data_IF_303230987359
#
_entry.id   IF_303230987359
#
_cell.length_a   1.000
_cell.length_b   1.000
_cell.length_c   1.000
_cell.angle_alpha   90.00
_cell.angle_beta   90.00
_cell.angle_gamma   90.00
#
_symmetry.space_group_name_H-M   'P 1'
#
loop_
_entity.id
_entity.type
_entity.pdbx_description
1 polymer ?
#
# COMPACT_ATOMS: atom_id res chain seq x y z
N UNK A 1 61.15 33.14 -36.25
CA UNK A 1 59.74 33.31 -35.90
C UNK A 1 59.14 32.38 -35.73
N UNK A 2 59.35 32.31 -34.37
CA UNK A 2 59.28 30.90 -33.31
C UNK A 2 57.53 31.09 -33.36
N UNK A 3 56.59 30.14 -33.74
CA UNK A 3 55.19 29.50 -33.43
C UNK A 3 55.26 28.85 -32.77
N UNK A 4 54.34 29.07 -31.14
CA UNK A 4 53.91 28.55 -30.28
C UNK A 4 52.91 28.11 -30.22
N UNK A 5 52.74 26.42 -30.18
CA UNK A 5 51.64 25.79 -30.46
C UNK A 5 51.08 25.35 -28.58
N UNK A 6 50.40 26.65 -28.51
CA UNK A 6 49.42 26.58 -27.09
C UNK A 6 48.91 25.40 -27.20
N UNK A 7 48.62 24.06 -26.64
CA UNK A 7 48.00 22.84 -26.41
C UNK A 7 47.20 22.90 -25.42
N UNK A 8 46.21 23.19 -25.29
CA UNK A 8 45.05 23.60 -24.90
C UNK A 8 44.50 22.05 -24.39
N UNK A 9 44.63 21.68 -23.70
CA UNK A 9 44.59 19.87 -22.87
C UNK A 9 42.72 20.38 -22.29
N UNK A 10 41.96 20.26 -22.60
CA UNK A 10 40.85 19.88 -22.06
C UNK A 10 40.51 18.97 -21.20
N UNK A 11 40.98 18.79 -20.16
CA UNK A 11 40.66 17.74 -19.03
C UNK A 11 39.12 17.34 -19.44
N UNK A 12 38.48 16.56 -19.61
CA UNK A 12 37.29 16.83 -19.58
C UNK A 12 36.85 15.88 -18.14
N UNK A 13 36.37 16.53 -17.38
CA UNK A 13 36.27 16.12 -15.93
C UNK A 13 35.20 15.30 -16.08
N UNK A 14 35.00 13.77 -16.65
CA UNK A 14 34.13 13.04 -16.25
C UNK A 14 33.62 13.01 -15.13
N UNK A 15 32.28 13.42 -14.24
CA UNK A 15 31.99 13.46 -13.07
C UNK A 15 31.17 12.51 -12.92
N UNK A 16 31.92 10.80 -12.67
CA UNK A 16 30.82 9.94 -12.72
C UNK A 16 29.42 10.45 -11.85
N UNK A 17 28.37 10.00 -12.78
CA UNK A 17 27.07 10.38 -11.93
C UNK A 17 26.90 9.17 -11.74
N UNK A 18 27.29 8.72 -10.71
CA UNK A 18 26.39 8.06 -9.69
C UNK A 18 24.98 7.75 -9.77
N UNK A 19 24.63 7.32 -10.93
CA UNK A 19 23.00 6.54 -10.68
C UNK A 19 22.77 5.92 -9.12
N UNK A 20 22.30 6.78 -8.45
CA UNK A 20 22.02 6.15 -7.22
C UNK A 20 20.69 5.18 -7.71
N UNK A 21 20.88 4.01 -7.62
CA UNK A 21 19.72 3.25 -7.97
C UNK A 21 18.37 3.65 -7.36
N UNK A 22 17.33 4.15 -7.35
CA UNK A 22 16.03 5.14 -6.75
C UNK A 22 15.15 3.85 -6.88
N UNK A 23 15.36 3.35 -5.48
CA UNK A 23 14.14 2.86 -5.38
C UNK A 23 12.98 3.21 -5.32
N UNK A 24 11.99 2.74 -6.52
CA UNK A 24 10.76 3.12 -6.74
C UNK A 24 9.90 2.11 -5.64
N UNK A 25 9.14 2.53 -4.84
CA UNK A 25 8.16 2.55 -4.00
C UNK A 25 6.98 1.36 -4.55
N UNK A 26 6.98 0.19 -4.29
CA UNK A 26 6.25 -0.68 -4.58
C UNK A 26 5.16 -1.11 -3.96
N UNK A 27 4.12 -1.03 -4.27
CA UNK A 27 2.82 -0.89 -3.76
C UNK A 27 1.25 -1.74 -4.57
N UNK A 28 0.66 -2.88 -3.62
CA UNK A 28 -0.68 -2.82 -4.55
C UNK A 28 -1.87 -2.20 -3.86
N UNK A 29 -3.05 -2.26 -4.09
CA UNK A 29 -3.60 -1.60 -3.86
C UNK A 29 -4.83 -1.95 -4.31
N UNK A 30 -6.03 -2.36 -3.57
CA UNK A 30 -7.68 -3.26 -3.78
C UNK A 30 -8.47 -2.56 -3.08
N UNK A 31 -9.79 -2.50 -3.00
CA UNK A 31 -10.70 -2.72 -2.17
C UNK A 31 -12.47 -3.63 -2.58
N UNK A 32 -13.08 -3.93 -1.55
CA UNK A 32 -13.98 -4.51 -1.97
C UNK A 32 -15.14 -4.01 -0.83
N UNK A 33 -16.81 -3.88 -1.58
CA UNK A 33 -17.69 -3.29 -0.80
C UNK A 33 -18.42 -4.68 0.13
N UNK A 34 -18.85 -3.92 1.39
CA UNK A 34 -19.60 -5.14 1.93
C UNK A 34 -21.03 -4.91 2.31
N UNK A 35 -21.83 -4.95 2.56
CA UNK A 35 -23.16 -4.95 3.54
C UNK A 35 -23.38 -6.01 4.80
N UNK A 36 -23.79 -5.25 5.66
CA UNK A 36 -24.77 -5.84 6.77
C UNK A 36 -25.87 -5.66 7.18
N UNK A 37 -26.68 -6.63 6.69
CA UNK A 37 -28.19 -5.87 7.07
C UNK A 37 -29.05 -5.27 8.01
N UNK A 38 -28.11 -5.27 9.35
CA UNK A 38 -28.64 -4.51 10.57
C UNK A 38 -27.58 -3.12 10.23
N UNK A 39 -27.28 -2.83 9.38
CA UNK A 39 -26.24 -1.74 9.50
C UNK A 39 -25.79 -0.84 8.14
N UNK A 40 -25.13 -0.06 8.08
CA UNK A 40 -24.56 0.56 6.65
C UNK A 40 -23.63 -0.37 5.74
N UNK A 41 -23.87 -0.38 4.80
CA UNK A 41 -22.96 -0.65 3.88
C UNK A 41 -21.52 -0.28 4.14
N UNK A 42 -20.24 -0.69 4.60
CA UNK A 42 -18.71 0.00 3.97
C UNK A 42 -17.94 -0.91 3.10
N UNK A 43 -16.70 -0.04 3.04
CA UNK A 43 -15.41 -0.25 2.26
C UNK A 43 -14.50 -0.77 2.85
N UNK A 44 -13.83 -2.11 2.72
CA UNK A 44 -12.77 -2.44 2.95
C UNK A 44 -11.73 -1.85 1.63
N UNK A 45 -10.65 -1.27 2.01
CA UNK A 45 -9.38 -0.94 1.04
C UNK A 45 -7.95 -2.20 1.69
N UNK A 46 -7.56 -2.57 1.04
CA UNK A 46 -6.26 -3.88 1.48
C UNK A 46 -5.15 -2.85 0.50
N UNK A 47 -3.97 -2.74 1.31
CA UNK A 47 -2.60 -2.41 0.73
C UNK A 47 -1.69 -3.21 1.14
N UNK A 48 -1.30 -3.67 0.22
CA UNK A 48 0.65 -4.07 0.35
C UNK A 48 1.60 -3.23 -0.26
N UNK A 49 2.70 -2.97 0.98
CA UNK A 49 3.75 -2.31 0.28
C UNK A 49 4.69 -2.94 0.42
N UNK A 50 5.54 -3.78 -0.57
CA UNK A 50 7.05 -4.12 -0.47
C UNK A 50 8.09 -3.20 0.38
N UNK A 51 8.26 -4.00 1.21
CA UNK A 51 9.59 -3.02 2.26
C UNK A 51 10.89 -2.91 1.78
N UNK A 52 10.62 -3.92 1.21
CA UNK A 52 12.43 -3.75 0.39
C UNK A 52 12.22 -3.10 -0.79
N UNK A 53 11.31 -1.95 -1.33
CA UNK A 53 11.36 -1.11 -1.67
C UNK A 53 11.55 0.37 -1.17
N UNK A 54 11.71 0.14 -0.02
CA UNK A 54 11.33 1.38 1.29
C UNK A 54 12.76 1.54 1.63
N UNK A 55 13.20 2.58 2.39
CA UNK A 55 14.32 2.83 2.84
C UNK A 55 13.94 2.48 3.94
N UNK A 56 15.39 2.07 4.41
CA UNK A 56 14.92 1.95 5.96
C UNK A 56 16.03 2.68 6.69
N UNK A 57 15.33 2.74 7.99
CA UNK A 57 16.60 3.66 8.89
C UNK A 57 16.67 2.70 10.32
N UNK A 58 18.38 2.89 10.78
CA UNK A 58 18.62 2.15 11.26
C UNK A 58 18.03 2.79 12.81
N UNK A 59 17.67 2.01 13.41
CA UNK A 59 17.06 2.36 14.70
C UNK A 59 18.12 1.33 16.45
N UNK A 60 17.55 1.23 17.21
CA UNK A 60 18.40 0.73 18.45
C UNK A 60 18.80 -0.35 18.25
N UNK A 61 20.03 -0.90 19.19
CA UNK A 61 20.13 -2.13 19.32
C UNK A 61 20.85 -3.12 17.50
N UNK A 62 21.34 -2.03 16.86
CA UNK A 62 21.97 -2.61 15.05
C UNK A 62 20.42 -2.93 14.45
N UNK A 63 19.22 -2.59 15.05
CA UNK A 63 18.37 -2.90 14.03
C UNK A 63 17.58 -1.91 13.18
N UNK A 64 17.14 -2.24 12.02
CA UNK A 64 16.46 -1.17 11.02
C UNK A 64 15.11 -1.31 11.26
N UNK A 65 14.39 -0.51 10.65
CA UNK A 65 12.71 -0.04 10.39
C UNK A 65 12.77 0.39 9.38
N UNK A 66 11.63 0.78 8.65
CA UNK A 66 10.89 0.98 7.38
C UNK A 66 9.48 1.63 7.66
N UNK A 67 9.09 3.09 7.33
CA UNK A 67 7.76 3.38 7.77
C UNK A 67 7.27 3.98 6.46
N UNK A 68 6.10 3.69 6.18
CA UNK A 68 4.84 4.18 5.02
C UNK A 68 3.78 5.74 5.65
N UNK A 69 4.25 6.82 5.16
CA UNK A 69 3.10 7.23 5.63
C UNK A 69 1.96 6.90 4.22
N UNK A 70 0.90 7.38 4.87
CA UNK A 70 -0.64 6.99 4.03
C UNK A 70 -1.59 7.97 4.91
N UNK A 71 -2.29 8.52 3.33
CA UNK A 71 -3.14 9.17 3.46
C UNK A 71 -4.92 9.01 2.75
N UNK A 72 -5.64 8.84 3.07
CA UNK A 72 -6.65 8.56 2.57
C UNK A 72 -7.70 8.95 2.33
N UNK A 73 -8.26 9.86 1.42
CA UNK A 73 -9.19 10.62 1.40
C UNK A 73 -10.41 9.98 0.29
N UNK A 74 -11.80 10.15 1.18
CA UNK A 74 -13.13 10.05 0.24
C UNK A 74 -13.65 10.71 0.15
N UNK A 75 -14.11 11.44 -1.13
CA UNK A 75 -14.98 11.78 -1.69
C UNK A 75 -16.36 11.94 -1.97
N UNK A 76 -17.79 12.50 -2.13
CA UNK A 76 -19.07 11.85 -2.30
C UNK A 76 -19.50 13.84 -3.00
N UNK A 77 -19.47 13.99 -4.16
CA UNK A 77 -19.91 15.38 -5.14
C UNK A 77 -18.86 15.89 -4.23
N UNK A 78 -17.34 15.80 -4.14
CA UNK A 78 -16.62 17.29 -3.73
C UNK A 78 -16.43 17.12 -2.65
N UNK A 79 -17.75 16.59 -1.31
CA UNK A 79 -17.43 17.15 -0.26
C UNK A 79 -16.72 15.75 0.40
N UNK A 80 -15.63 16.02 1.38
CA UNK A 80 -14.83 15.23 1.95
C UNK A 80 -15.68 13.99 3.28
N UNK A 81 -16.31 12.85 2.82
CA UNK A 81 -16.91 11.70 3.87
C UNK A 81 -15.67 11.40 4.72
N UNK A 82 -14.59 10.70 4.51
CA UNK A 82 -13.43 10.07 4.84
C UNK A 82 -12.19 11.24 5.12
N UNK A 83 -11.47 11.27 5.74
CA UNK A 83 -10.05 11.71 5.70
C UNK A 83 -9.06 10.86 6.82
N UNK A 84 -8.04 10.84 6.76
CA UNK A 84 -7.38 9.67 7.33
C UNK A 84 -5.60 9.72 7.14
N UNK A 85 -5.13 10.24 7.95
CA UNK A 85 -3.54 10.14 7.26
C UNK A 85 -2.33 9.50 8.91
N UNK A 86 -2.02 8.40 8.44
CA UNK A 86 -1.44 7.85 9.56
C UNK A 86 0.19 6.69 9.16
N UNK A 87 0.41 6.47 9.77
CA UNK A 87 2.03 5.71 9.40
C UNK A 87 1.96 4.20 9.62
N UNK A 88 2.54 3.81 8.76
CA UNK A 88 2.52 2.19 8.71
C UNK A 88 3.91 1.59 8.79
N UNK A 89 4.35 0.92 10.36
CA UNK A 89 5.68 1.15 10.26
C UNK A 89 5.99 -0.31 10.57
N UNK A 90 7.23 -0.77 9.81
CA UNK A 90 7.82 -2.35 9.69
C UNK A 90 8.06 -2.83 11.19
N UNK A 91 7.76 -4.16 11.53
CA UNK A 91 8.96 -4.75 12.77
C UNK A 91 10.26 -4.18 12.70
N UNK A 92 10.65 -4.30 13.80
CA UNK A 92 11.99 -4.02 13.97
C UNK A 92 12.96 -5.15 13.03
N UNK A 93 13.82 -5.19 12.14
CA UNK A 93 14.75 -6.45 11.45
C UNK A 93 16.22 -6.04 11.67
N UNK A 94 16.62 -6.91 12.13
CA UNK A 94 18.06 -7.23 12.16
C UNK A 94 19.06 -7.17 10.56
N UNK A 95 18.04 -7.77 9.34
CA UNK A 95 18.79 -8.20 8.24
C UNK A 95 17.65 -7.51 7.13
N UNK A 96 18.05 -6.43 6.86
CA UNK A 96 17.76 -5.77 5.60
C UNK A 96 16.95 -6.39 3.95
N UNK A 97 18.25 -6.89 3.79
CA UNK A 97 18.02 -8.09 2.77
C UNK A 97 17.07 -8.88 2.85
N UNK A 98 16.22 -9.18 3.93
CA UNK A 98 14.64 -10.07 4.08
C UNK A 98 13.62 -9.57 3.28
N UNK A 99 12.82 -10.00 2.67
CA UNK A 99 11.78 -9.85 1.75
C UNK A 99 10.60 -10.03 2.15
N UNK A 100 9.63 -8.74 2.99
CA UNK A 100 8.20 -9.33 3.25
C UNK A 100 8.05 -7.52 3.10
N UNK A 101 6.19 -7.95 3.43
CA UNK A 101 5.74 -6.94 2.94
C UNK A 101 4.42 -6.05 4.00
N UNK A 102 4.58 -5.17 4.14
CA UNK A 102 3.34 -4.66 5.25
C UNK A 102 2.21 -4.80 4.38
N UNK A 103 1.09 -4.53 5.51
CA UNK A 103 -0.01 -5.55 5.02
C UNK A 103 -0.67 -4.17 5.94
N UNK A 104 -1.92 -2.95 5.08
CA UNK A 104 -2.42 -2.48 5.74
C UNK A 104 -4.28 -2.68 5.82
N UNK A 105 -4.98 -2.85 6.20
CA UNK A 105 -6.94 -3.22 6.08
C UNK A 105 -7.42 -2.04 7.05
N UNK A 106 -7.97 -1.10 6.39
CA UNK A 106 -9.20 -0.22 6.75
C UNK A 106 -10.28 -0.25 6.19
N UNK A 107 -11.52 0.45 7.23
CA UNK A 107 -13.05 -0.15 6.94
C UNK A 107 -13.30 1.23 7.15
N UNK A 108 -14.54 2.00 6.03
CA UNK A 108 -15.14 2.73 5.48
C UNK A 108 -16.69 2.61 5.85
N UNK A 109 -17.52 3.19 7.10
CA UNK A 109 -18.72 2.73 6.67
C UNK A 109 -19.16 3.69 5.67
N UNK A 110 -20.16 3.68 4.68
CA UNK A 110 -20.14 4.96 3.67
C UNK A 110 -21.74 4.49 3.42
N UNK A 111 -22.66 5.11 3.15
CA UNK A 111 -23.57 5.44 2.63
C UNK A 111 -23.78 5.04 1.35
N UNK A 112 -25.00 4.44 0.20
CA UNK A 112 -25.27 4.09 -1.09
C UNK A 112 -24.79 5.60 -1.83
N UNK A 113 -24.02 5.30 -2.92
CA UNK A 113 -23.59 6.27 -3.69
C UNK A 113 -22.03 6.34 -4.31
N UNK A 114 -22.13 7.13 -5.32
CA UNK A 114 -20.61 7.05 -5.96
C UNK A 114 -19.57 7.95 -4.99
N UNK A 115 -18.52 7.75 -4.97
CA UNK A 115 -17.47 8.15 -4.23
C UNK A 115 -15.96 8.36 -5.08
N UNK A 116 -14.78 9.15 -5.05
CA UNK A 116 -13.94 9.57 -5.25
C UNK A 116 -12.84 9.12 -4.03
N UNK A 117 -11.90 8.30 -4.30
CA UNK A 117 -11.40 7.60 -2.89
C UNK A 117 -9.40 8.46 -4.01
N UNK A 118 -8.64 8.94 -2.98
CA UNK A 118 -7.33 9.25 -3.43
C UNK A 118 -6.77 8.38 -2.15
N UNK A 119 -5.57 8.02 -2.43
CA UNK A 119 -4.49 6.99 -1.46
C UNK A 119 -3.48 7.97 -1.92
N UNK A 120 -2.84 8.12 -1.03
CA UNK A 120 -1.56 8.74 -0.94
C UNK A 120 -0.15 7.75 -0.33
N UNK A 121 0.37 7.21 -0.72
CA UNK A 121 1.85 6.26 -0.44
C UNK A 121 2.96 7.21 -0.36
N UNK A 122 3.77 7.40 0.67
CA UNK A 122 4.73 8.00 0.93
C UNK A 122 6.40 7.26 1.57
N UNK A 123 6.61 6.62 1.07
CA UNK A 123 8.45 6.33 1.86
C UNK A 123 9.05 7.38 2.86
N UNK A 124 8.29 7.77 4.24
CA UNK A 124 9.10 8.65 5.55
C UNK A 124 10.62 9.09 5.21
N UNK A 125 11.26 8.05 4.92
CA UNK A 125 12.75 8.58 4.76
C UNK A 125 13.14 9.14 3.45
N UNK A 126 12.48 8.71 2.25
CA UNK A 126 12.67 9.28 0.75
C UNK A 126 12.09 10.31 0.53
N UNK A 127 12.97 11.49 -0.05
CA UNK A 127 12.75 12.92 -0.93
C UNK A 127 12.22 12.35 -1.51
N UNK A 128 11.41 11.29 -2.69
CA UNK A 128 10.83 10.94 -3.75
C UNK A 128 9.11 11.43 -3.78
N UNK A 129 8.94 11.47 -4.27
CA UNK A 129 7.60 12.10 -4.67
C UNK A 129 6.09 11.19 -4.05
N UNK A 130 5.15 11.08 -3.57
CA UNK A 130 4.54 10.23 -2.87
C UNK A 130 3.41 9.43 -4.54
N UNK A 131 3.45 8.52 -4.20
CA UNK A 131 2.71 7.17 -5.22
C UNK A 131 1.27 8.13 -4.86
N UNK A 132 0.39 8.19 -6.15
CA UNK A 132 -1.09 8.32 -5.46
C UNK A 132 -1.85 7.73 -6.62
N UNK A 133 -3.10 6.96 -6.16
CA UNK A 133 -4.37 6.16 -6.75
C UNK A 133 -5.49 6.66 -6.62
N UNK A 134 -5.85 6.70 -7.61
CA UNK A 134 -7.04 7.56 -7.56
C UNK A 134 -8.06 6.58 -7.89
N UNK A 135 -8.74 5.95 -7.22
CA UNK A 135 -10.14 5.26 -7.78
C UNK A 135 -12.10 5.81 -7.33
N UNK A 136 -12.52 5.30 -7.97
CA UNK A 136 -14.20 5.43 -8.38
C UNK A 136 -14.82 4.17 -8.02
N UNK A 137 -15.62 4.79 -6.41
CA UNK A 137 -16.40 3.61 -5.37
C UNK A 137 -17.80 3.86 -5.78
N UNK A 138 -18.38 2.37 -6.01
CA UNK A 138 -20.12 2.30 -5.99
C UNK A 138 -19.93 1.83 -5.25
N UNK A 139 -21.15 1.98 -4.04
CA UNK A 139 -21.76 1.60 -3.24
C UNK A 139 -23.01 1.49 -3.35
N UNK A 140 -23.44 0.21 -3.61
CA UNK A 140 -24.80 0.05 -3.70
C UNK A 140 -25.16 -0.87 -3.31
N UNK A 141 -26.18 -1.16 -2.33
CA UNK A 141 -27.26 -2.22 -1.77
C UNK A 141 -28.34 -1.92 -1.28
N UNK A 142 -29.48 -2.75 -2.03
CA UNK A 142 -30.83 -2.14 -2.00
C UNK A 142 -31.59 -2.83 -0.92
N UNK A 143 -32.32 -1.70 -0.43
CA UNK A 143 -32.70 -2.21 1.29
C UNK A 143 -33.76 -3.24 0.48
N UNK A 144 -34.20 -3.98 1.54
CA UNK A 144 -35.16 -5.23 1.84
C UNK A 144 -34.38 -5.83 0.16
N UNK A 145 -33.84 -6.51 -0.38
CA UNK A 145 -33.62 -7.17 -1.19
C UNK A 145 -32.19 -8.23 -1.09
N UNK A 146 -32.32 -9.29 -1.77
CA UNK A 146 -31.28 -10.25 -1.74
C UNK A 146 -30.07 -9.33 -2.32
N UNK A 147 -29.21 -9.27 -1.55
CA UNK A 147 -27.55 -8.56 -2.02
C UNK A 147 -26.64 -9.90 -1.62
N UNK A 148 -25.69 -9.46 -2.70
CA UNK A 148 -24.02 -10.37 -2.55
C UNK A 148 -23.20 -8.90 -2.28
N UNK A 149 -22.56 -9.23 -1.35
CA UNK A 149 -21.24 -8.44 -1.08
C UNK A 149 -19.86 -8.79 -2.24
N UNK A 150 -19.39 -7.97 -2.43
CA UNK A 150 -17.76 -8.68 -3.14
C UNK A 150 -17.28 -9.74 -2.66
N UNK A 151 -17.03 -10.49 -2.97
CA UNK A 151 -15.80 -11.78 -3.42
C UNK A 151 -14.50 -11.50 -3.47
N UNK A 152 -14.49 -11.60 -2.04
CA UNK A 152 -12.59 -11.46 -1.52
C UNK A 152 -11.97 -12.56 -1.27
N UNK A 153 -10.98 -12.70 -2.30
CA UNK A 153 -9.70 -13.96 -2.44
C UNK A 153 -9.24 -13.77 -1.12
N UNK A 154 -8.96 -14.98 0.03
CA UNK A 154 -7.50 -14.76 0.85
C UNK A 154 -6.94 -16.24 0.88
N UNK A 155 -5.48 -15.84 0.94
CA UNK A 155 -4.92 -16.29 1.25
C UNK A 155 -4.63 -17.60 2.33
N UNK A 156 -5.27 -17.07 3.64
CA UNK A 156 -5.40 -17.80 4.61
C UNK A 156 -6.58 -17.43 4.84
N UNK A 157 -7.77 -18.96 5.61
CA UNK A 157 -8.65 -18.61 6.47
C UNK A 157 -8.32 -19.98 7.37
N UNK A 158 -8.47 -19.44 8.85
CA UNK A 158 -8.32 -20.18 9.88
C UNK A 158 -9.39 -19.75 11.14
N UNK A 159 -9.06 -20.44 11.69
CA UNK A 159 -10.01 -20.17 13.76
C UNK A 159 -8.88 -19.34 14.53
N UNK A 160 -9.17 -17.92 14.92
CA UNK A 160 -8.30 -16.94 15.34
C UNK A 160 -7.64 -17.40 16.27
N UNK A 161 -6.60 -17.29 16.77
CA UNK A 161 -6.22 -17.22 18.10
C UNK A 161 -6.38 -16.03 18.86
N UNK A 162 -6.16 -14.62 18.29
CA UNK A 162 -5.90 -13.82 18.74
C UNK A 162 -6.67 -12.83 17.50
N UNK A 163 -7.12 -11.39 18.38
CA UNK A 163 -7.73 -10.72 17.42
C UNK A 163 -6.33 -9.82 16.64
N UNK A 164 -6.48 -9.63 15.27
CA UNK A 164 -5.82 -8.37 14.88
C UNK A 164 -6.76 -7.92 14.03
N UNK A 165 -6.31 -7.29 12.64
CA UNK A 165 -7.01 -6.47 11.43
C UNK A 165 -7.48 -7.20 10.76
N UNK A 166 -6.95 -8.76 10.49
CA UNK A 166 -7.68 -9.61 9.64
C UNK A 166 -8.27 -10.69 10.45
N UNK A 167 -8.94 -10.78 11.45
CA UNK A 167 -9.71 -11.15 12.38
C UNK A 167 -11.07 -10.63 11.89
N UNK A 168 -12.08 -11.62 11.65
CA UNK A 168 -13.18 -11.83 11.56
C UNK A 168 -14.35 -13.03 11.49
N UNK A 169 -15.22 -11.97 12.77
CA UNK A 169 -16.39 -13.68 13.40
C UNK A 169 -15.34 -14.65 14.13
N UNK A 170 -14.36 -14.46 14.96
CA UNK A 170 -13.49 -15.73 15.41
C UNK A 170 -12.48 -16.33 14.02
N UNK A 171 -12.95 -15.79 12.94
CA UNK A 171 -11.60 -16.64 11.91
C UNK A 171 -10.24 -15.38 11.48
N UNK A 172 -9.35 -15.90 11.33
CA UNK A 172 -8.24 -15.11 10.36
C UNK A 172 -8.39 -15.41 9.43
N UNK A 173 -8.41 -14.39 8.24
CA UNK A 173 -8.62 -14.08 7.00
C UNK A 173 -7.55 -12.87 6.76
N UNK A 174 -6.71 -13.49 5.78
CA UNK A 174 -5.56 -12.97 5.11
C UNK A 174 -6.16 -12.61 3.79
N UNK A 175 -6.18 -11.22 3.61
CA UNK A 175 -6.53 -11.34 2.09
C UNK A 175 -5.40 -11.39 0.97
N UNK A 176 -6.37 -12.07 -0.35
CA UNK A 176 -5.17 -11.88 -1.33
C UNK A 176 -5.19 -10.68 -2.29
N UNK A 177 -4.57 -9.63 -2.15
CA UNK A 177 -4.59 -8.58 -3.28
C UNK A 177 -4.17 -8.73 -4.43
N UNK A 178 -3.70 -9.48 -4.75
CA UNK A 178 -2.55 -9.64 -6.09
C UNK A 178 -2.89 -10.05 -7.44
N UNK A 179 -2.93 -9.46 -8.14
CA UNK A 179 -3.90 -10.07 -9.54
C UNK A 179 -3.40 -10.57 -10.21
N UNK A 180 -2.12 -11.15 -9.83
CA UNK A 180 -1.80 -12.36 -10.58
C UNK A 180 -1.31 -13.89 -9.35
N UNK A 181 -2.01 -15.13 -10.09
CA UNK A 181 -2.04 -16.05 -8.93
C UNK A 181 -0.95 -17.04 -8.99
N UNK A 182 0.21 -17.06 -8.93
CA UNK A 182 1.51 -17.79 -9.21
C UNK A 182 0.78 -19.74 -9.08
N UNK A 183 1.40 -20.10 -9.94
CA UNK A 183 1.26 -21.54 -10.05
C UNK A 183 1.29 -22.51 -8.73
N UNK A 184 2.20 -21.88 -8.17
CA UNK A 184 2.79 -22.64 -6.37
C UNK A 184 1.69 -22.41 -5.45
N UNK A 185 0.33 -21.16 -6.27
CA UNK A 185 -1.11 -21.32 -5.58
C UNK A 185 -1.99 -22.00 -6.06
N UNK A 186 -2.06 -23.20 -4.67
CA UNK A 186 -3.34 -24.36 -5.46
C UNK A 186 -4.61 -24.08 -5.08
N UNK A 187 -4.69 -23.42 -3.84
CA UNK A 187 -6.23 -23.34 -3.10
C UNK A 187 -5.85 -21.80 -3.16
N UNK A 188 -6.99 -20.85 -2.98
CA UNK A 188 -7.52 -19.92 -2.52
C UNK A 188 -8.58 -20.50 -1.41
N UNK A 189 -9.32 -19.25 -0.95
CA UNK A 189 -10.59 -19.13 0.20
C UNK A 189 -11.36 -18.07 0.29
N UNK A 190 -12.38 -18.23 0.00
CA UNK A 190 -13.03 -16.77 -0.38
C UNK A 190 -14.83 -17.05 0.52
#
# INVERSE_FOLDING_TARGET
>A
MKRIVILTIAALLSIPVIAQDKKELSAIFGYSTFYIPSDKPYVETYLTINAWSMIYEKVKNNQYQTTAEISITIKKNDSVCVSRKYNLTSPMIEDTTKRFNLIDLQRFSLENGFYDMELTIKDKHSSDNANVVNEKLLVYYKPQSAAISSVQLMTSAQKATTENIFTRNGYYMEPYIDDYVPEAITHLNF
#
